data_IF_929511873045
#
_entry.id   IF_929511873045
#
_cell.length_a   1.000
_cell.length_b   1.000
_cell.length_c   1.000
_cell.angle_alpha   90.00
_cell.angle_beta   90.00
_cell.angle_gamma   90.00
#
_symmetry.space_group_name_H-M   'P 1'
#
loop_
_entity.id
_entity.type
_entity.pdbx_description
1 polymer ?
#
# COMPACT_ATOMS: atom_id res chain seq x y z
N UNK A 1 20.52 -28.62 35.99
CA UNK A 1 21.29 -28.53 35.12
C UNK A 1 21.25 -29.19 33.67
N UNK A 2 20.46 -28.25 32.75
CA UNK A 2 20.34 -28.62 31.47
C UNK A 2 20.16 -27.01 30.89
N UNK A 3 21.38 -26.60 30.50
CA UNK A 3 21.52 -25.68 29.39
C UNK A 3 20.86 -25.19 28.58
N UNK A 4 19.88 -24.79 27.58
CA UNK A 4 19.20 -24.85 26.14
C UNK A 4 20.45 -24.03 25.42
N UNK A 5 20.71 -24.70 24.34
CA UNK A 5 22.20 -24.74 22.77
C UNK A 5 21.38 -22.48 22.38
N UNK A 6 22.36 -22.60 22.45
CA UNK A 6 22.64 -20.77 22.06
C UNK A 6 22.07 -20.21 20.69
N UNK A 7 22.09 -18.94 21.37
CA UNK A 7 20.92 -18.17 20.40
C UNK A 7 21.97 -17.47 19.02
N UNK A 8 22.88 -17.58 18.51
CA UNK A 8 23.75 -16.84 18.42
C UNK A 8 23.94 -17.15 16.57
N UNK A 9 23.68 -18.20 15.97
CA UNK A 9 23.95 -18.72 14.53
C UNK A 9 22.76 -18.12 13.77
N UNK A 10 21.68 -17.73 13.37
CA UNK A 10 20.77 -16.96 12.55
C UNK A 10 21.34 -15.16 11.94
N UNK A 11 22.35 -14.92 12.72
CA UNK A 11 22.68 -13.31 12.09
C UNK A 11 23.75 -13.46 11.15
N UNK A 12 23.74 -14.61 10.19
CA UNK A 12 25.28 -14.45 9.55
C UNK A 12 24.60 -14.62 7.99
N UNK A 13 23.79 -15.14 7.44
CA UNK A 13 23.24 -15.12 6.42
C UNK A 13 22.08 -13.92 5.39
N UNK A 14 21.90 -12.52 5.96
CA UNK A 14 21.61 -11.54 5.76
C UNK A 14 22.57 -9.90 5.40
N UNK A 15 23.80 -10.35 5.81
CA UNK A 15 24.72 -9.30 5.82
C UNK A 15 25.69 -9.26 4.48
N UNK A 16 25.69 -10.40 3.49
CA UNK A 16 26.52 -10.47 2.63
C UNK A 16 25.95 -10.03 1.02
N UNK A 17 24.86 -10.10 1.01
CA UNK A 17 24.55 -8.75 -0.12
C UNK A 17 24.38 -7.58 -0.32
N UNK A 18 25.02 -6.76 0.28
CA UNK A 18 24.60 -5.30 0.36
C UNK A 18 25.45 -4.48 0.35
N UNK A 19 27.52 -5.42 0.36
CA UNK A 19 28.12 -4.18 0.65
C UNK A 19 29.43 -4.70 -0.37
N UNK A 20 29.02 -4.46 -1.39
CA UNK A 20 30.48 -4.51 -2.99
C UNK A 20 30.24 -3.56 -3.57
N UNK A 21 30.53 -2.54 -3.87
CA UNK A 21 30.97 -1.95 -5.21
C UNK A 21 30.05 -0.60 -4.85
N UNK A 22 30.45 0.31 -4.14
CA UNK A 22 31.19 2.01 -4.85
C UNK A 22 32.36 1.98 -5.29
N UNK A 23 32.50 2.28 -6.54
CA UNK A 23 33.54 2.91 -7.17
C UNK A 23 33.29 2.72 -8.62
N UNK A 24 33.87 4.27 -9.36
CA UNK A 24 33.70 4.43 -10.68
C UNK A 24 32.66 4.21 -12.10
N UNK A 25 33.22 5.00 -13.22
CA UNK A 25 31.68 6.20 -13.58
C UNK A 25 30.98 5.40 -14.62
N UNK A 26 29.93 6.34 -15.34
CA UNK A 26 28.82 5.76 -16.04
C UNK A 26 29.25 5.08 -17.13
N UNK A 27 29.41 4.33 -17.94
CA UNK A 27 29.06 3.97 -19.32
C UNK A 27 28.15 4.81 -20.09
N UNK A 28 28.22 5.34 -21.07
CA UNK A 28 27.12 5.74 -22.22
C UNK A 28 25.89 5.20 -22.54
N UNK A 29 25.36 5.97 -22.78
CA UNK A 29 24.31 5.53 -23.11
C UNK A 29 24.02 4.33 -24.68
N UNK A 30 24.31 3.49 -25.22
CA UNK A 30 24.30 2.27 -26.12
C UNK A 30 24.68 1.35 -25.65
N UNK A 31 23.97 0.13 -26.20
CA UNK A 31 24.33 -0.85 -25.61
C UNK A 31 24.18 -2.00 -24.32
N UNK A 32 22.38 -1.56 -24.66
CA UNK A 32 22.01 -3.47 -23.80
C UNK A 32 20.65 -3.80 -24.26
N UNK A 33 20.00 -3.07 -25.43
CA UNK A 33 19.15 -3.27 -26.09
C UNK A 33 19.37 -5.16 -26.65
N UNK A 34 18.10 -5.78 -26.20
CA UNK A 34 17.90 -7.12 -26.98
C UNK A 34 18.72 -8.52 -26.61
N UNK A 35 17.47 -8.56 -25.89
CA UNK A 35 17.34 -10.38 -25.63
C UNK A 35 16.65 -10.05 -24.17
N UNK A 36 14.66 -9.81 -24.18
CA UNK A 36 14.47 -11.02 -24.20
C UNK A 36 12.24 -10.22 -24.41
N UNK A 37 12.26 -9.02 -25.32
CA UNK A 37 10.87 -8.68 -25.18
C UNK A 37 10.44 -9.27 -27.20
N UNK A 38 10.39 -10.02 -27.42
CA UNK A 38 9.50 -10.91 -28.54
C UNK A 38 9.30 -12.07 -28.23
N UNK A 39 8.53 -12.43 -27.40
CA UNK A 39 7.77 -13.77 -27.87
C UNK A 39 6.27 -13.18 -27.27
N UNK A 40 5.15 -12.36 -28.22
CA UNK A 40 3.92 -11.86 -28.02
C UNK A 40 3.13 -13.31 -27.97
N UNK A 41 3.35 -14.53 -28.12
CA UNK A 41 2.52 -15.80 -28.56
C UNK A 41 2.09 -16.15 -26.53
N UNK A 42 3.16 -15.91 -26.08
CA UNK A 42 2.89 -16.62 -24.13
C UNK A 42 2.51 -15.64 -23.76
N UNK A 43 1.82 -14.53 -24.06
CA UNK A 43 0.75 -13.65 -23.18
C UNK A 43 -0.48 -14.23 -23.97
N UNK A 44 -0.50 -14.64 -25.11
CA UNK A 44 -2.18 -14.88 -25.64
C UNK A 44 -2.21 -16.37 -25.05
N UNK A 45 -1.71 -17.46 -25.31
CA UNK A 45 -1.65 -18.53 -24.99
C UNK A 45 -2.39 -18.32 -23.32
N UNK A 46 -1.10 -17.74 -22.24
CA UNK A 46 -1.55 -17.41 -20.94
C UNK A 46 -2.99 -16.66 -20.77
N UNK A 47 -3.52 -16.47 -21.37
CA UNK A 47 -5.21 -15.47 -21.32
C UNK A 47 -5.93 -16.69 -21.37
N UNK A 48 -5.19 -17.36 -22.55
CA UNK A 48 -6.17 -18.19 -22.99
C UNK A 48 -6.71 -19.46 -21.88
N UNK A 49 -5.70 -19.65 -21.50
CA UNK A 49 -5.51 -20.74 -20.21
C UNK A 49 -5.70 -20.10 -19.05
N UNK A 50 -5.41 -18.90 -18.35
CA UNK A 50 -6.13 -18.26 -17.06
C UNK A 50 -6.39 -16.78 -17.78
N UNK A 51 -7.74 -16.86 -18.29
CA UNK A 51 -8.37 -15.74 -18.69
C UNK A 51 -8.69 -14.71 -17.92
N UNK A 52 -8.62 -12.93 -17.80
CA UNK A 52 -9.09 -12.17 -17.09
C UNK A 52 -10.08 -12.27 -16.03
N UNK A 53 -10.35 -12.24 -15.08
CA UNK A 53 -11.46 -12.59 -14.28
C UNK A 53 -11.91 -11.26 -13.48
N UNK A 54 -13.15 -10.81 -13.35
CA UNK A 54 -13.51 -9.62 -12.41
C UNK A 54 -13.02 -9.85 -10.63
N UNK A 55 -12.26 -9.14 -10.37
CA UNK A 55 -12.34 -9.07 -8.85
C UNK A 55 -12.82 -9.15 -7.75
N UNK A 56 -14.64 -9.01 -8.36
CA UNK A 56 -15.59 -9.13 -7.27
C UNK A 56 -16.23 -10.75 -7.69
N UNK A 57 -16.50 -10.72 -9.06
CA UNK A 57 -17.48 -11.77 -8.91
C UNK A 57 -17.01 -13.26 -9.54
N UNK A 58 -15.72 -12.99 -9.93
CA UNK A 58 -14.62 -14.20 -10.68
C UNK A 58 -15.24 -14.15 -12.17
N UNK A 59 -16.68 -13.37 -12.75
CA UNK A 59 -16.93 -13.32 -14.15
C UNK A 59 -15.45 -13.01 -15.24
N UNK A 60 -15.79 -13.76 -16.32
CA UNK A 60 -14.73 -13.40 -17.52
C UNK A 60 -14.92 -11.45 -17.83
N UNK A 61 -13.49 -11.39 -17.72
CA UNK A 61 -13.76 -9.94 -18.83
C UNK A 61 -12.29 -9.31 -19.61
N UNK A 62 -12.84 -8.56 -19.78
CA UNK A 62 -11.41 -7.78 -21.44
C UNK A 62 -10.55 -7.66 -20.20
N UNK A 63 -9.82 -8.24 -21.12
CA UNK A 63 -7.78 -7.89 -20.41
C UNK A 63 -7.56 -6.04 -19.90
N UNK A 64 -7.25 -5.93 -18.52
CA UNK A 64 -6.82 -4.74 -17.96
C UNK A 64 -8.17 -4.72 -17.36
N UNK A 65 -9.38 -4.85 -17.25
CA UNK A 65 -10.57 -4.84 -16.79
C UNK A 65 -10.60 -5.15 -15.21
N UNK A 66 -10.79 -3.97 -14.60
CA UNK A 66 -10.70 -4.70 -12.91
C UNK A 66 -12.34 -5.19 -12.36
N UNK A 67 -13.20 -4.85 -13.16
CA UNK A 67 -14.59 -5.04 -13.09
C UNK A 67 -15.50 -5.42 -13.99
N UNK A 68 -16.19 -6.20 -13.99
CA UNK A 68 -17.09 -6.49 -15.19
C UNK A 68 -17.96 -5.12 -14.95
N UNK A 69 -18.70 -4.82 -15.80
CA UNK A 69 -19.52 -3.69 -15.88
C UNK A 69 -20.52 -4.19 -14.75
N UNK A 70 -21.44 -4.77 -14.24
CA UNK A 70 -22.03 -4.98 -13.35
C UNK A 70 -21.97 -4.37 -12.22
N UNK A 71 -20.46 -5.16 -12.04
CA UNK A 71 -18.85 -4.90 -10.71
C UNK A 71 -18.80 -3.30 -10.22
N UNK A 72 -18.66 -3.19 -11.90
CA UNK A 72 -18.21 -1.45 -11.71
C UNK A 72 -19.01 -0.30 -11.45
N UNK A 73 -19.97 -0.70 -12.27
CA UNK A 73 -21.53 0.45 -11.71
C UNK A 73 -21.83 0.12 -9.81
N UNK A 74 -21.78 -0.81 -9.21
CA UNK A 74 -21.44 -0.95 -8.18
C UNK A 74 -20.56 -0.49 -7.30
N UNK A 75 -19.00 -0.40 -7.93
CA UNK A 75 -18.38 0.79 -6.66
C UNK A 75 -18.52 2.16 -6.72
N UNK A 76 -18.69 2.37 -5.33
CA UNK A 76 -19.23 3.84 -5.03
C UNK A 76 -17.52 4.69 -4.72
N UNK A 77 -17.14 5.23 -6.05
CA UNK A 77 -16.06 5.82 -5.97
C UNK A 77 -16.13 7.63 -5.37
N UNK A 78 -15.47 7.24 -4.05
CA UNK A 78 -15.27 8.59 -3.73
C UNK A 78 -13.89 9.74 -4.45
N UNK A 79 -14.88 10.89 -4.33
CA UNK A 79 -14.29 12.21 -5.07
C UNK A 79 -14.88 13.29 -3.70
N UNK A 80 -14.39 14.73 -4.14
CA UNK A 80 -15.23 15.78 -3.86
C UNK A 80 -16.70 15.83 -4.05
N UNK A 81 -17.69 16.65 -2.39
CA UNK A 81 -16.82 17.22 -1.62
C UNK A 81 -16.64 15.97 -0.82
N UNK A 82 -15.12 16.24 0.02
CA UNK A 82 -14.54 15.88 1.10
C UNK A 82 -13.93 15.97 2.06
N UNK A 83 -13.51 15.95 3.47
CA UNK A 83 -12.22 16.04 4.24
C UNK A 83 -10.92 16.50 3.38
N UNK A 84 -10.31 17.83 3.44
CA UNK A 84 -9.33 18.32 2.48
C UNK A 84 -8.30 17.58 3.71
N UNK A 85 -8.25 16.52 4.56
CA UNK A 85 -7.22 16.11 5.60
C UNK A 85 -7.87 14.40 5.62
N UNK A 86 -8.92 13.97 6.00
CA UNK A 86 -8.86 12.45 5.99
C UNK A 86 -9.45 11.90 4.84
N UNK A 87 -9.84 12.81 3.83
CA UNK A 87 -10.78 12.26 2.68
C UNK A 87 -12.07 11.70 2.98
N UNK A 88 -13.09 12.01 4.17
CA UNK A 88 -13.96 11.67 4.52
C UNK A 88 -15.20 12.37 3.68
N UNK A 89 -16.33 11.74 2.96
CA UNK A 89 -17.01 12.11 2.28
C UNK A 89 -17.93 13.26 3.20
N UNK A 90 -18.18 14.28 2.19
CA UNK A 90 -19.13 15.75 2.73
C UNK A 90 -20.19 16.26 2.14
N UNK A 91 -21.14 16.89 2.56
CA UNK A 91 -22.06 17.78 1.75
C UNK A 91 -21.25 19.18 1.61
N UNK A 92 -20.20 19.42 2.24
CA UNK A 92 -19.44 20.66 2.06
C UNK A 92 -17.80 20.58 1.88
N UNK A 93 -16.82 21.13 1.19
CA UNK A 93 -15.71 21.09 1.29
C UNK A 93 -14.94 21.97 2.74
N UNK A 94 -13.98 20.96 3.26
CA UNK A 94 -13.38 21.97 4.87
C UNK A 94 -13.12 20.82 5.59
N UNK A 95 -12.45 20.88 6.68
CA UNK A 95 -11.77 19.90 7.45
C UNK A 95 -13.15 19.09 8.13
N UNK A 96 -13.44 17.97 8.30
CA UNK A 96 -14.37 17.02 9.40
C UNK A 96 -14.28 17.07 11.06
N UNK A 97 -14.97 17.39 11.91
CA UNK A 97 -14.94 17.67 13.25
C UNK A 97 -13.63 16.74 13.90
N UNK A 98 -13.66 15.14 13.46
CA UNK A 98 -12.29 14.26 14.24
C UNK A 98 -10.88 15.19 13.27
N UNK A 99 -10.86 16.07 12.45
CA UNK A 99 -9.56 16.58 11.53
C UNK A 99 -9.86 18.25 12.24
N UNK A 100 -10.70 18.57 12.91
CA UNK A 100 -10.45 20.42 13.29
C UNK A 100 -9.52 20.42 14.27
N UNK A 101 -8.65 19.49 15.06
CA UNK A 101 -7.62 19.37 16.16
C UNK A 101 -6.34 19.44 15.31
N UNK A 102 -5.83 20.41 15.19
CA UNK A 102 -4.46 20.34 15.17
C UNK A 102 -3.51 19.26 15.22
N UNK A 103 -2.25 18.81 14.62
CA UNK A 103 -1.73 17.98 14.96
C UNK A 103 -1.78 16.49 14.31
N UNK A 104 -2.38 16.45 13.54
CA UNK A 104 -2.40 15.16 12.31
C UNK A 104 -0.97 14.98 11.41
N UNK A 105 0.06 14.22 12.14
CA UNK A 105 1.20 14.04 10.95
C UNK A 105 0.95 13.14 9.57
N UNK A 106 -0.86 13.57 9.29
CA UNK A 106 -0.82 13.20 7.82
C UNK A 106 -1.35 14.61 7.51
N UNK A 107 -0.86 15.09 6.05
CA UNK A 107 -1.14 16.13 5.34
C UNK A 107 -2.58 16.28 4.64
N UNK A 108 -2.29 14.77 3.58
CA UNK A 108 -4.08 14.88 3.31
C UNK A 108 -3.65 13.25 3.09
N UNK A 109 -4.78 12.97 3.45
CA UNK A 109 -5.38 11.40 3.26
C UNK A 109 -6.44 10.99 1.84
N UNK A 110 -6.63 10.11 0.96
CA UNK A 110 -7.63 9.63 0.12
C UNK A 110 -7.91 8.35 -0.16
N UNK A 111 -9.02 8.16 -0.48
CA UNK A 111 -9.41 6.76 -0.66
C UNK A 111 -9.89 6.72 -2.86
N UNK A 112 -10.05 5.70 -3.10
CA UNK A 112 -10.83 4.85 -4.59
C UNK A 112 -12.06 5.58 -4.11
N UNK A 113 -12.58 4.40 -2.98
CA UNK A 113 -13.67 3.51 -2.73
C UNK A 113 -14.08 3.43 -1.68
N UNK A 114 -15.08 3.58 -1.34
CA UNK A 114 -16.01 3.56 0.20
C UNK A 114 -15.72 1.83 0.04
N UNK A 115 -15.83 1.58 1.69
CA UNK A 115 -15.77 0.20 1.93
C UNK A 115 -17.30 0.08 3.09
N UNK A 116 -18.20 -0.29 2.26
CA UNK A 116 -19.36 -0.85 3.03
C UNK A 116 -19.59 -2.21 3.77
N UNK A 117 -19.26 -2.12 5.51
CA UNK A 117 -19.01 -3.59 5.85
C UNK A 117 -20.91 -3.38 6.80
N UNK A 118 -21.35 -4.17 7.09
CA UNK A 118 -20.84 -5.84 6.86
C UNK A 118 -20.94 -6.60 5.94
N UNK A 119 -21.74 -5.93 5.34
CA UNK A 119 -22.46 -6.81 4.04
C UNK A 119 -22.18 -7.34 2.67
N UNK A 120 -20.47 -6.88 2.92
CA UNK A 120 -19.72 -7.82 1.47
C UNK A 120 -20.12 -7.01 0.32
N UNK A 121 -21.24 -6.34 0.14
CA UNK A 121 -21.89 -6.61 -1.09
C UNK A 121 -21.31 -5.19 -1.88
N UNK A 122 -20.62 -4.81 -2.04
CA UNK A 122 -19.71 -4.02 -2.65
C UNK A 122 -18.54 -4.15 -3.35
N UNK A 123 -18.23 -4.09 -4.84
CA UNK A 123 -17.14 -4.77 -5.79
C UNK A 123 -16.23 -4.68 -5.30
N UNK A 124 -15.81 -3.70 -4.40
CA UNK A 124 -14.33 -3.25 -3.62
C UNK A 124 -14.47 -4.13 -2.74
N UNK A 125 -15.36 -4.35 -1.42
CA UNK A 125 -14.81 -5.12 -0.52
C UNK A 125 -14.48 -6.51 -1.34
N UNK A 126 -15.50 -7.08 -2.07
CA UNK A 126 -14.81 -8.28 -2.94
C UNK A 126 -13.56 -8.62 -3.28
N UNK A 127 -13.13 -7.80 -3.94
CA UNK A 127 -12.04 -7.59 -4.60
C UNK A 127 -11.11 -7.63 -4.02
N UNK A 128 -11.03 -6.65 -2.52
CA UNK A 128 -10.26 -6.84 -1.38
C UNK A 128 -9.82 -7.97 -0.65
N UNK A 129 -11.17 -8.74 -0.51
CA UNK A 129 -10.87 -10.32 0.17
C UNK A 129 -10.23 -10.57 -1.10
N UNK A 130 -10.24 -11.12 -2.24
CA UNK A 130 -9.64 -11.68 -3.63
C UNK A 130 -8.71 -11.49 -3.44
N UNK A 131 -8.13 -10.30 -3.32
CA UNK A 131 -6.57 -10.31 -3.38
C UNK A 131 -6.40 -9.98 -2.12
N UNK A 132 -6.55 -10.08 -0.83
CA UNK A 132 -6.32 -10.82 0.55
C UNK A 132 -5.56 -12.37 0.50
N UNK A 133 -6.74 -12.75 -0.23
CA UNK A 133 -6.93 -14.77 0.28
C UNK A 133 -6.80 -15.37 -0.74
N UNK A 134 -7.26 -14.73 -2.27
CA UNK A 134 -6.86 -15.46 -3.41
C UNK A 134 -5.89 -15.71 -4.61
N UNK A 135 -4.35 -15.36 -3.80
CA UNK A 135 -3.14 -15.41 -4.50
C UNK A 135 -3.77 -14.18 -5.79
N UNK A 136 -4.66 -13.71 -5.86
CA UNK A 136 -4.70 -12.77 -7.12
C UNK A 136 -3.86 -11.54 -7.41
N UNK A 137 -2.10 -11.50 -7.21
CA UNK A 137 -1.78 -10.75 -6.89
C UNK A 137 -1.71 -9.97 -8.78
N UNK A 138 -2.42 -10.81 -9.10
CA UNK A 138 -2.35 -10.21 -10.70
C UNK A 138 -3.86 -8.90 -10.73
N UNK A 139 -4.95 -9.24 -9.86
CA UNK A 139 -4.94 -7.61 -9.39
C UNK A 139 -4.37 -6.63 -8.92
N UNK A 140 -3.12 -6.62 -8.07
CA UNK A 140 -2.45 -5.50 -7.83
C UNK A 140 -2.69 -4.42 -8.66
N UNK A 141 -2.00 -4.49 -10.23
CA UNK A 141 -2.15 -3.78 -11.29
C UNK A 141 -3.23 -3.11 -11.18
N UNK A 142 -4.32 -3.47 -11.27
CA UNK A 142 -5.58 -3.18 -11.93
C UNK A 142 -6.28 -2.37 -10.82
N UNK A 143 -5.77 -2.62 -9.65
CA UNK A 143 -6.37 -2.10 -8.59
C UNK A 143 -5.11 -0.73 -8.16
N UNK A 144 -4.36 -0.82 -8.62
CA UNK A 144 -3.07 0.33 -8.23
C UNK A 144 -3.51 1.51 -9.28
N UNK A 145 -3.95 1.00 -10.63
CA UNK A 145 -4.43 2.07 -11.48
C UNK A 145 -5.38 2.52 -11.57
N UNK A 146 -6.79 1.77 -11.08
CA UNK A 146 -7.57 2.64 -10.07
C UNK A 146 -7.50 3.62 -8.94
N UNK A 147 -7.15 3.43 -7.87
CA UNK A 147 -6.01 4.30 -7.22
C UNK A 147 -5.37 5.42 -7.96
N UNK A 148 -4.52 5.42 -9.03
CA UNK A 148 -4.61 7.19 -9.61
C UNK A 148 -5.36 8.02 -9.65
N UNK A 149 -6.44 7.71 -10.05
CA UNK A 149 -7.33 8.87 -10.13
C UNK A 149 -7.43 9.80 -8.74
N UNK A 150 -6.66 9.41 -7.82
CA UNK A 150 -6.74 10.13 -6.39
C UNK A 150 -5.75 10.10 -5.72
N UNK A 151 -4.88 10.12 -6.58
CA UNK A 151 -2.94 10.43 -5.83
C UNK A 151 -3.33 12.06 -5.47
N UNK A 152 -2.67 12.00 -4.36
CA UNK A 152 -2.75 13.73 -3.50
C UNK A 152 -1.59 14.26 -4.45
N UNK A 153 -1.94 15.75 -4.78
CA UNK A 153 -0.65 16.49 -5.24
C UNK A 153 0.93 16.01 -5.84
N UNK A 154 1.35 16.79 -7.08
CA UNK A 154 2.58 15.84 -7.79
C UNK A 154 4.01 16.31 -7.15
N UNK A 155 3.98 16.48 -5.42
CA UNK A 155 5.09 17.20 -4.97
C UNK A 155 5.49 15.47 -4.51
N UNK A 156 4.86 14.25 -4.31
CA UNK A 156 5.25 12.87 -4.16
C UNK A 156 6.78 12.87 -4.54
N UNK A 157 8.00 12.56 -3.85
CA UNK A 157 9.19 12.05 -4.12
C UNK A 157 9.58 10.99 -3.84
N UNK A 158 8.71 9.95 -2.34
CA UNK A 158 8.68 8.74 -2.15
C UNK A 158 7.60 7.65 -2.13
N UNK A 159 7.65 6.71 -2.69
CA UNK A 159 6.37 5.92 -2.35
C UNK A 159 6.87 4.77 -1.16
N UNK A 160 6.19 4.77 -0.16
CA UNK A 160 5.99 3.94 1.27
C UNK A 160 4.88 2.85 1.84
N UNK A 161 4.93 1.81 1.39
CA UNK A 161 3.82 1.00 2.04
C UNK A 161 3.56 0.60 2.87
N UNK A 162 2.38 0.90 3.81
CA UNK A 162 2.52 0.16 5.22
C UNK A 162 2.84 -1.40 5.38
N UNK A 163 3.54 -1.54 6.00
CA UNK A 163 4.24 -2.92 6.45
C UNK A 163 3.25 -3.85 7.44
N UNK A 164 3.35 -4.87 6.99
CA UNK A 164 2.70 -5.96 8.01
C UNK A 164 3.46 -5.98 8.49
N UNK A 165 3.30 -6.83 10.22
CA UNK A 165 3.97 -7.94 11.23
C UNK A 165 4.66 -8.55 10.15
N UNK A 166 5.92 -9.43 10.88
CA UNK A 166 6.59 -10.73 9.77
C UNK A 166 5.63 -11.72 9.97
N UNK A 167 4.86 -12.39 11.11
CA UNK A 167 3.52 -13.17 11.26
C UNK A 167 2.65 -13.25 10.34
N UNK A 168 2.15 -11.94 10.58
CA UNK A 168 1.05 -11.92 9.03
C UNK A 168 1.55 -11.89 7.71
N UNK A 169 2.63 -11.27 7.58
CA UNK A 169 3.15 -11.81 5.73
C UNK A 169 3.68 -13.00 5.68
N UNK A 170 4.33 -13.76 6.89
CA UNK A 170 4.08 -15.37 7.01
C UNK A 170 2.79 -16.16 6.63
N UNK A 171 1.68 -15.75 7.31
CA UNK A 171 0.59 -15.80 7.08
C UNK A 171 -0.46 -16.12 5.33
N UNK A 172 -0.04 -14.96 4.79
CA UNK A 172 -0.38 -14.01 4.31
C UNK A 172 0.16 -14.42 2.67
N UNK A 173 1.30 -14.69 2.84
CA UNK A 173 2.35 -14.94 2.03
C UNK A 173 2.84 -13.32 1.16
N UNK A 174 2.36 -12.44 1.42
CA UNK A 174 2.42 -11.22 0.53
C UNK A 174 2.09 -10.04 1.19
N UNK A 175 2.40 -8.56 1.23
CA UNK A 175 2.11 -7.64 1.36
C UNK A 175 1.41 -7.00 0.87
N UNK A 176 -0.27 -6.84 0.59
CA UNK A 176 -1.08 -6.07 -0.55
C UNK A 176 -0.81 -4.56 -0.71
N UNK A 177 -0.03 -4.09 0.51
CA UNK A 177 0.05 -2.27 0.46
C UNK A 177 1.53 -1.83 -0.36
N UNK A 178 2.17 -3.19 -0.34
CA UNK A 178 3.65 -3.11 -1.43
C UNK A 178 3.73 -3.57 -2.48
N UNK A 179 2.65 -4.46 -3.07
CA UNK A 179 2.33 -5.02 -4.18
C UNK A 179 1.52 -3.51 -4.87
N UNK A 180 0.80 -2.94 -4.53
CA UNK A 180 -0.29 -1.30 -5.02
C UNK A 180 1.08 -0.47 -4.98
N UNK A 181 1.88 -0.22 -4.35
CA UNK A 181 3.08 0.53 -3.96
C UNK A 181 4.07 0.67 -5.38
N UNK A 182 4.29 -0.60 -5.14
CA UNK A 182 5.14 -0.95 -6.75
C UNK A 182 4.73 -1.04 -8.46
N UNK A 183 3.54 -1.11 -7.94
CA UNK A 183 2.36 -0.29 -9.14
C UNK A 183 2.30 0.69 -9.40
N UNK A 184 1.91 1.47 -8.43
CA UNK A 184 2.00 3.38 -7.91
C UNK A 184 2.96 3.89 -8.71
N UNK A 185 4.50 3.80 -7.89
CA UNK A 185 5.50 4.21 -8.33
C UNK A 185 5.84 3.72 -9.27
N UNK A 186 5.35 3.02 -9.95
CA UNK A 186 5.71 3.15 -11.36
C UNK A 186 5.08 3.63 -12.63
N UNK A 187 4.13 3.79 -12.22
CA UNK A 187 2.76 5.35 -13.00
C UNK A 187 3.44 6.25 -12.60
N UNK A 188 3.99 6.64 -11.05
CA UNK A 188 4.28 7.82 -10.57
C UNK A 188 5.78 8.56 -10.97
N UNK A 189 5.96 7.19 -12.04
CA UNK A 189 7.64 7.41 -11.88
C UNK A 189 8.22 7.95 -10.23
N UNK A 190 8.06 7.23 -9.10
CA UNK A 190 8.43 7.47 -7.93
C UNK A 190 9.22 6.47 -7.82
N UNK A 191 10.53 6.79 -6.85
CA UNK A 191 11.16 5.63 -5.96
C UNK A 191 10.21 4.92 -4.84
N UNK A 192 9.97 4.32 -4.87
CA UNK A 192 9.16 3.19 -4.25
C UNK A 192 10.08 2.28 -3.14
N UNK A 193 10.54 2.53 -1.65
CA UNK A 193 10.84 2.10 -0.56
C UNK A 193 9.99 1.19 0.16
N UNK A 194 10.20 -0.25 0.06
CA UNK A 194 9.57 -1.18 0.58
C UNK A 194 9.98 -1.52 1.99
N UNK A 195 11.17 -0.87 2.48
CA UNK A 195 11.74 -1.78 3.49
C UNK A 195 12.16 -0.75 4.54
N UNK A 196 11.83 0.52 4.33
CA UNK A 196 11.94 1.96 4.81
C UNK A 196 11.75 2.10 6.08
N UNK A 197 9.61 1.77 6.44
CA UNK A 197 9.30 1.52 7.45
C UNK A 197 9.08 0.08 7.90
N UNK A 198 9.59 -0.44 9.36
CA UNK A 198 9.42 -1.76 9.31
C UNK A 198 8.44 -1.71 10.63
N UNK A 199 7.68 -2.75 11.16
CA UNK A 199 6.59 -2.99 12.23
C UNK A 199 7.48 -4.02 12.96
N UNK A 200 7.59 -3.19 14.56
CA UNK A 200 8.57 -3.79 15.19
C UNK A 200 7.09 -4.92 16.37
N UNK A 201 6.26 -3.93 16.31
CA UNK A 201 5.47 -5.02 17.23
C UNK A 201 4.26 -6.18 16.64
N UNK A 202 4.37 -7.21 17.03
CA UNK A 202 3.01 -7.81 16.56
C UNK A 202 1.95 -7.33 17.73
N UNK A 203 1.13 -7.07 17.00
CA UNK A 203 -0.03 -6.15 17.60
C UNK A 203 -1.27 -6.75 17.29
N UNK A 204 -2.18 -7.55 18.15
CA UNK A 204 -3.42 -8.25 18.01
C UNK A 204 -4.32 -7.62 16.90
N UNK A 205 -5.42 -8.69 15.96
CA UNK A 205 -6.15 -8.14 15.35
C UNK A 205 -7.06 -7.08 15.42
N UNK A 206 -6.55 -5.72 14.80
CA UNK A 206 -7.57 -4.60 14.73
C UNK A 206 -9.21 -4.82 14.74
N UNK A 207 -9.90 -5.83 13.84
CA UNK A 207 -11.14 -6.04 13.65
C UNK A 207 -12.09 -5.64 14.71
N UNK A 208 -11.63 -5.92 16.13
CA UNK A 208 -12.97 -6.18 16.98
C UNK A 208 -12.64 -5.00 17.92
N UNK A 209 -11.47 -3.81 17.56
CA UNK A 209 -11.18 -2.69 18.75
C UNK A 209 -11.89 -1.63 18.17
N UNK A 210 -11.71 -1.17 19.63
CA UNK A 210 -13.09 0.35 19.32
C UNK A 210 -11.81 1.65 18.29
N UNK A 211 -12.04 2.39 17.92
CA UNK A 211 -11.03 3.45 17.14
C UNK A 211 -9.96 4.03 18.33
N UNK A 212 -9.93 3.99 19.22
CA UNK A 212 -9.34 4.64 20.76
C UNK A 212 -7.81 3.29 20.82
N UNK A 213 -8.72 1.98 21.14
CA UNK A 213 -7.72 0.95 21.03
C UNK A 213 -7.07 0.30 20.28
N UNK A 214 -7.69 1.04 19.11
CA UNK A 214 -6.80 0.59 17.78
C UNK A 214 -5.75 1.90 17.56
N UNK A 215 -5.83 3.11 18.15
CA UNK A 215 -4.56 4.13 18.21
C UNK A 215 -3.51 3.75 19.17
N UNK A 216 -3.93 3.29 20.42
CA UNK A 216 -3.11 2.86 21.56
C UNK A 216 -2.59 1.38 20.82
N UNK A 217 -2.79 0.55 20.28
CA UNK A 217 -2.41 -0.74 19.84
C UNK A 217 -1.95 -0.38 18.27
N UNK A 218 -1.23 0.83 18.21
CA UNK A 218 -0.18 1.05 16.73
C UNK A 218 1.08 1.99 16.99
N UNK A 219 0.62 2.76 18.22
CA UNK A 219 1.41 4.06 18.91
C UNK A 219 2.69 3.11 19.16
N UNK A 220 3.62 3.86 18.37
CA UNK A 220 5.30 3.23 18.74
C UNK A 220 5.21 1.79 18.12
N UNK A 221 4.57 1.08 17.33
CA UNK A 221 4.79 -0.35 16.75
C UNK A 221 5.71 0.04 15.52
N UNK A 222 5.90 1.17 14.59
CA UNK A 222 6.95 1.29 13.57
C UNK A 222 8.32 2.46 13.61
N UNK A 223 9.12 1.86 13.28
CA UNK A 223 10.22 2.60 12.96
C UNK A 223 10.70 2.84 11.42
N UNK A 224 11.83 3.87 11.12
CA UNK A 224 12.27 3.93 10.06
C UNK A 224 13.84 3.66 9.73
N UNK A 225 14.11 2.67 9.18
CA UNK A 225 15.48 2.01 9.45
C UNK A 225 16.47 2.81 8.65
N UNK A 226 16.04 3.74 7.60
CA UNK A 226 17.22 4.69 7.24
C UNK A 226 16.48 6.29 7.08
N UNK A 227 16.81 6.61 8.34
CA UNK A 227 15.84 8.07 8.44
C UNK A 227 16.64 8.95 7.48
N UNK A 228 17.69 8.90 6.75
CA UNK A 228 18.64 10.03 5.74
C UNK A 228 17.32 10.26 4.45
N UNK A 229 17.06 8.81 4.27
CA UNK A 229 16.12 8.57 3.27
C UNK A 229 14.83 9.35 3.33
N UNK A 230 14.49 9.75 4.08
CA UNK A 230 13.26 10.32 4.71
C UNK A 230 13.47 11.76 4.61
N UNK A 231 14.32 12.74 5.27
CA UNK A 231 14.64 13.67 5.69
C UNK A 231 14.33 14.74 4.11
N UNK A 232 13.28 15.53 4.42
CA UNK A 232 13.08 16.94 3.26
C UNK A 232 12.31 16.48 2.46
N UNK A 233 12.17 14.97 2.35
CA UNK A 233 10.79 14.36 1.05
C UNK A 233 8.85 14.75 1.76
N UNK A 234 8.47 14.82 0.62
CA UNK A 234 6.87 14.30 0.87
C UNK A 234 6.45 13.03 0.26
N UNK A 235 6.25 12.19 1.16
CA UNK A 235 5.76 10.95 1.08
C UNK A 235 4.35 10.07 1.21
N UNK A 236 3.78 9.49 0.37
CA UNK A 236 3.10 8.73 0.06
C UNK A 236 3.42 7.44 0.65
N UNK A 237 2.27 7.41 1.58
CA UNK A 237 1.91 6.15 2.20
C UNK A 237 0.64 5.39 1.53
N UNK A 238 1.16 4.27 1.33
CA UNK A 238 -0.17 3.22 0.50
C UNK A 238 -0.57 2.10 1.39
N UNK A 239 -1.65 2.25 1.53
CA UNK A 239 -2.40 1.10 2.38
C UNK A 239 -3.78 0.64 1.26
N UNK A 240 -4.00 -0.53 1.81
CA UNK A 240 -5.65 -1.43 1.02
C UNK A 240 -6.49 -0.69 1.91
N UNK A 241 -7.01 -0.43 3.03
CA UNK A 241 -7.89 -0.24 3.91
C UNK A 241 -8.04 0.81 5.19
N UNK A 242 -8.36 2.55 4.74
CA UNK A 242 -8.90 3.06 5.36
C UNK A 242 -9.99 2.77 6.79
N UNK A 243 -9.22 2.56 7.73
CA UNK A 243 -10.47 2.26 8.81
C UNK A 243 -10.70 3.43 10.11
N UNK A 244 -10.05 3.50 10.82
CA UNK A 244 -10.11 4.65 11.78
C UNK A 244 -8.81 5.64 11.10
N UNK A 245 -7.58 4.57 10.40
CA UNK A 245 -6.61 5.49 10.21
C UNK A 245 -5.54 5.57 11.11
N UNK A 246 -5.79 4.79 12.18
CA UNK A 246 -4.59 4.10 13.31
C UNK A 246 -3.44 4.03 12.83
N UNK A 247 -3.60 3.01 11.97
CA UNK A 247 -2.40 2.72 11.54
C UNK A 247 -1.55 3.77 10.49
N UNK A 248 -2.29 4.00 9.42
CA UNK A 248 -2.06 5.23 8.65
C UNK A 248 -0.95 6.20 9.40
N UNK A 249 -1.84 6.72 10.33
CA UNK A 249 -1.31 7.71 11.43
C UNK A 249 0.15 8.11 11.83
N UNK A 250 -0.17 6.26 12.05
CA UNK A 250 1.38 5.68 13.51
C UNK A 250 2.65 5.21 12.43
N UNK A 251 2.13 5.26 11.41
CA UNK A 251 3.45 5.41 10.15
C UNK A 251 3.62 6.74 10.04
N UNK A 252 2.72 7.32 9.53
CA UNK A 252 3.19 8.96 9.02
C UNK A 252 4.16 9.76 10.49
N UNK A 253 3.43 9.40 11.50
CA UNK A 253 3.95 9.87 12.78
C UNK A 253 5.15 9.48 12.94
N UNK A 254 5.63 8.29 12.39
CA UNK A 254 7.18 7.60 12.57
C UNK A 254 8.32 8.26 11.39
N UNK A 255 7.47 8.67 10.27
CA UNK A 255 8.17 9.73 9.48
C UNK A 255 8.36 10.66 9.48
N UNK A 256 7.62 11.88 10.18
CA UNK A 256 7.45 12.85 10.34
C UNK A 256 8.78 12.98 11.33
N UNK A 257 8.80 12.09 12.52
CA UNK A 257 9.72 11.84 13.38
C UNK A 257 11.06 12.17 12.77
N UNK A 258 11.01 11.18 11.40
CA UNK A 258 12.35 10.84 10.79
C UNK A 258 12.70 12.23 10.02
N UNK A 259 12.01 13.04 9.87
CA UNK A 259 11.97 14.58 9.23
C UNK A 259 11.38 14.26 8.15
N UNK A 260 10.44 13.72 7.74
CA UNK A 260 9.70 13.99 6.66
C UNK A 260 9.16 15.53 6.45
N UNK A 261 9.04 16.10 5.24
CA UNK A 261 8.62 17.26 4.75
C UNK A 261 6.82 17.64 5.18
N UNK A 262 6.64 16.40 4.10
CA UNK A 262 4.95 15.74 4.41
C UNK A 262 4.66 14.22 4.00
N UNK A 263 3.66 13.78 4.63
CA UNK A 263 2.87 12.47 4.46
C UNK A 263 1.69 13.36 4.05
N UNK A 264 1.37 12.27 3.14
CA UNK A 264 0.27 12.09 2.28
C UNK A 264 -0.13 10.18 2.55
N UNK A 265 -1.40 9.91 2.51
CA UNK A 265 -2.01 8.46 2.47
C UNK A 265 -2.98 8.36 1.21
N UNK A 266 -2.47 7.43 0.27
CA UNK A 266 -3.67 6.71 -0.39
C UNK A 266 -3.90 5.06 -0.17
N UNK A 267 -5.23 5.13 0.20
CA UNK A 267 -5.70 3.76 0.32
C UNK A 267 -6.58 3.53 -0.81
N UNK A 268 -7.03 2.34 -1.20
CA UNK A 268 -7.86 1.77 -1.90
C UNK A 268 -9.52 1.72 -1.66
N UNK A 269 -9.63 1.41 -0.38
CA UNK A 269 -11.24 1.87 -0.06
C UNK A 269 -10.83 2.42 1.49
N UNK A 270 -12.00 3.32 1.88
CA UNK A 270 -12.71 3.83 2.97
C UNK A 270 -13.34 3.17 3.83
N UNK A 271 -13.35 2.53 5.06
CA UNK A 271 -14.59 2.63 5.92
C UNK A 271 -15.71 3.62 5.99
N UNK A 272 -16.71 3.41 5.57
CA UNK A 272 -18.07 4.57 5.77
C UNK A 272 -18.83 4.30 6.94
#
# INVERSE_FOLDING_TARGET
>A
IQRPPDMKRIACCVELLALRRITHPKPRATECRMALDQVPIVGFAADLICPERCGACATLVRPHQLFCDTCWTRVDRLGPPECTSCGCPRSTAGRCDPCAHPGSPIRTARAWAAYHHPNGASSVARAIASFKYGGARRLGRRLATAMLARVPAPDVSLVVPVPLHVRRLRQRGFNQSAVLARHLGRSLECRVALSLVVRMRNTPSQVTLSPEARAANVAGAFAVRHPALVRDRTILVIDDVWTSGATARAVAAALRAAGATAVDVLTLARAL
#
